data_IF_369150167582
#
_entry.id   IF_369150167582
#
_cell.length_a   1.000
_cell.length_b   1.000
_cell.length_c   1.000
_cell.angle_alpha   90.00
_cell.angle_beta   90.00
_cell.angle_gamma   90.00
#
_symmetry.space_group_name_H-M   'P 1'
#
loop_
_entity.id
_entity.type
_entity.pdbx_description
1 polymer ?
#
# COMPACT_ATOMS: atom_id res chain seq x y z
N UNK A 1 21.93 7.95 -3.63
CA UNK A 1 21.06 9.00 -2.89
C UNK A 1 20.33 8.64 -1.29
N UNK A 2 20.01 7.61 -1.31
CA UNK A 2 19.72 7.01 0.23
C UNK A 2 20.27 7.51 0.80
N UNK A 3 21.66 7.02 0.92
CA UNK A 3 22.79 6.79 1.64
C UNK A 3 22.98 8.36 2.16
N UNK A 4 22.99 9.20 1.06
CA UNK A 4 23.20 10.86 1.15
C UNK A 4 22.51 11.82 2.09
N UNK A 5 20.89 11.25 1.39
CA UNK A 5 20.01 12.04 1.94
C UNK A 5 19.40 11.56 3.50
N UNK A 6 19.37 10.04 3.98
CA UNK A 6 19.61 9.82 5.21
C UNK A 6 20.51 9.06 6.06
N UNK A 7 21.70 9.60 5.59
CA UNK A 7 22.73 9.26 6.48
C UNK A 7 22.90 7.94 6.91
N UNK A 8 22.79 7.38 5.78
CA UNK A 8 23.15 6.02 6.00
C UNK A 8 24.22 5.16 5.11
N UNK A 9 24.72 3.93 5.32
CA UNK A 9 25.90 3.35 4.49
C UNK A 9 25.51 2.07 3.38
N UNK A 10 24.50 2.20 3.06
CA UNK A 10 23.85 1.08 2.18
C UNK A 10 24.63 0.84 1.80
N UNK A 11 25.50 -1.01 0.85
CA UNK A 11 26.21 -1.49 -0.25
C UNK A 11 25.29 -1.10 -1.49
N UNK A 12 26.23 -1.34 -2.34
CA UNK A 12 25.94 -0.45 -4.02
C UNK A 12 24.98 -1.86 -4.69
N UNK A 13 24.92 -3.25 -3.86
CA UNK A 13 24.08 -4.45 -4.12
C UNK A 13 23.32 -4.96 -3.08
N UNK A 14 22.74 -3.60 -1.98
CA UNK A 14 21.81 -3.96 -1.71
C UNK A 14 20.35 -3.94 -2.09
N UNK A 15 19.41 -4.61 -1.71
CA UNK A 15 18.02 -5.31 -2.13
C UNK A 15 17.24 -4.04 -2.42
N UNK A 16 16.86 -3.25 -3.42
CA UNK A 16 15.67 -1.88 -3.74
C UNK A 16 14.47 -2.49 -4.00
N UNK A 17 13.56 -2.38 -3.10
CA UNK A 17 12.14 -2.50 -3.11
C UNK A 17 11.22 -0.95 -4.00
N UNK A 18 11.03 -0.67 -5.04
CA UNK A 18 10.27 0.73 -5.59
C UNK A 18 8.61 0.65 -4.74
N UNK A 19 8.23 1.43 -4.80
CA UNK A 19 7.09 1.39 -4.08
C UNK A 19 6.12 2.89 -5.04
N UNK A 20 5.71 2.89 -5.72
CA UNK A 20 5.21 3.53 -6.77
C UNK A 20 4.10 4.31 -6.34
N UNK A 21 4.13 5.51 -6.53
CA UNK A 21 2.65 6.10 -6.13
C UNK A 21 2.77 7.91 -6.93
N UNK A 22 2.51 7.79 -8.12
CA UNK A 22 2.57 8.63 -8.80
C UNK A 22 1.32 9.54 -8.77
N UNK A 23 0.61 10.20 -8.81
CA UNK A 23 -0.44 10.79 -9.81
C UNK A 23 -0.10 12.38 -10.68
N UNK A 24 -0.54 11.84 -11.70
CA UNK A 24 -0.13 13.15 -12.77
C UNK A 24 -1.55 14.00 -12.58
N UNK A 25 -1.80 15.36 -12.56
CA UNK A 25 -2.14 16.28 -13.05
C UNK A 25 -1.83 16.79 -14.53
N UNK A 26 -2.57 17.00 -15.61
CA UNK A 26 -2.63 17.36 -17.23
C UNK A 26 -1.83 18.57 -17.22
N UNK A 27 -1.78 19.19 -16.14
CA UNK A 27 -0.51 20.54 -16.76
C UNK A 27 0.37 20.58 -15.97
N UNK A 28 0.80 19.76 -15.57
CA UNK A 28 2.52 19.26 -14.94
C UNK A 28 2.29 20.02 -13.56
N UNK A 29 1.34 21.26 -13.86
CA UNK A 29 1.76 22.02 -12.49
C UNK A 29 2.11 21.39 -10.92
N UNK A 30 1.70 20.08 -10.86
CA UNK A 30 1.75 19.37 -9.30
C UNK A 30 2.22 17.24 -9.92
N UNK A 31 3.38 17.84 -9.97
CA UNK A 31 4.11 16.54 -10.42
C UNK A 31 4.60 15.92 -8.84
N UNK A 32 3.44 14.97 -8.96
CA UNK A 32 3.89 14.21 -7.64
C UNK A 32 4.72 13.16 -7.61
N UNK A 33 5.91 13.36 -7.73
CA UNK A 33 6.96 12.28 -7.40
C UNK A 33 7.08 11.94 -5.80
N UNK A 34 6.33 11.08 -5.30
CA UNK A 34 6.07 10.61 -3.96
C UNK A 34 6.97 9.07 -4.11
N UNK A 35 8.16 8.79 -3.75
CA UNK A 35 9.10 8.00 -4.09
C UNK A 35 9.17 6.67 -3.05
N UNK A 36 8.40 5.83 -2.49
CA UNK A 36 8.55 5.48 -1.21
C UNK A 36 9.33 3.93 -1.67
N UNK A 37 10.62 3.76 -0.98
CA UNK A 37 11.53 2.89 -1.44
C UNK A 37 12.37 2.07 0.01
N UNK A 38 12.02 0.63 0.14
CA UNK A 38 12.46 -0.64 0.68
C UNK A 38 13.96 -0.77 0.50
N UNK A 39 14.82 -0.76 1.29
CA UNK A 39 15.88 -1.42 1.73
C UNK A 39 15.92 -2.28 2.13
N UNK A 40 16.66 -3.24 1.56
CA UNK A 40 17.08 -4.62 2.60
C UNK A 40 15.29 -5.37 2.97
N UNK A 41 14.12 -5.42 2.22
CA UNK A 41 12.87 -5.59 2.99
C UNK A 41 12.57 -4.74 3.83
N UNK A 42 12.95 -3.94 4.91
CA UNK A 42 13.10 -3.55 6.17
C UNK A 42 13.17 -2.18 6.27
N UNK A 43 14.14 -1.26 5.64
CA UNK A 43 14.16 -0.17 5.93
C UNK A 43 13.08 0.91 4.90
N UNK A 44 12.68 1.11 5.09
CA UNK A 44 11.60 2.31 4.75
C UNK A 44 11.36 3.64 4.45
N UNK A 45 12.11 4.31 3.00
CA UNK A 45 12.00 5.74 3.19
C UNK A 45 10.99 6.11 2.32
N UNK A 46 10.49 7.59 2.40
CA UNK A 46 9.66 7.93 1.48
C UNK A 46 10.25 9.42 1.51
N UNK A 47 10.21 9.71 0.55
CA UNK A 47 11.31 10.92 -0.53
C UNK A 47 9.78 11.86 -1.22
N UNK A 48 9.54 12.69 -0.85
CA UNK A 48 8.48 13.88 -1.83
C UNK A 48 9.30 14.83 -2.43
N UNK A 49 9.41 15.43 -3.43
CA UNK A 49 10.17 16.11 -3.84
C UNK A 49 9.05 17.65 -4.78
N UNK A 50 9.75 18.72 -3.86
CA UNK A 50 8.96 20.03 -3.80
C UNK A 50 9.97 21.00 -4.98
N UNK A 51 9.10 21.80 -5.77
CA UNK A 51 9.98 22.94 -6.40
C UNK A 51 9.82 24.13 -6.05
N UNK A 52 8.31 24.38 -5.48
CA UNK A 52 7.86 25.57 -4.29
C UNK A 52 7.40 24.89 -3.27
N UNK A 53 7.15 26.22 -2.15
CA UNK A 53 6.34 26.14 -0.83
C UNK A 53 4.73 25.54 -1.19
N UNK A 54 4.50 24.63 -0.12
CA UNK A 54 3.13 24.23 -0.39
C UNK A 54 2.70 23.60 1.10
N UNK A 55 2.05 24.43 1.72
CA UNK A 55 1.12 24.87 2.81
C UNK A 55 0.72 23.01 3.39
N UNK A 56 0.13 21.92 2.43
CA UNK A 56 -0.45 21.01 2.56
C UNK A 56 0.73 19.61 2.93
N UNK A 57 2.46 20.00 2.32
CA UNK A 57 3.14 19.06 2.25
C UNK A 57 3.24 18.12 3.34
N UNK A 58 3.31 18.49 4.58
CA UNK A 58 3.46 17.40 6.07
C UNK A 58 2.34 16.63 5.60
N UNK A 59 1.27 17.35 5.43
CA UNK A 59 -0.11 16.29 5.29
C UNK A 59 -0.14 15.04 4.23
N UNK A 60 0.12 15.75 3.03
CA UNK A 60 0.68 14.84 1.92
C UNK A 60 2.01 13.57 2.43
N UNK A 61 2.74 13.80 3.01
CA UNK A 61 3.92 12.97 3.11
C UNK A 61 3.33 12.06 4.16
N UNK A 62 2.29 12.55 5.28
CA UNK A 62 1.56 11.60 6.52
C UNK A 62 0.49 10.97 5.90
N UNK A 63 0.21 11.23 4.72
CA UNK A 63 -1.17 10.45 4.60
C UNK A 63 -0.97 9.50 3.05
N UNK A 64 -0.11 9.88 2.74
CA UNK A 64 0.94 8.53 2.02
C UNK A 64 2.10 7.29 2.90
N UNK A 65 2.87 8.27 3.72
CA UNK A 65 3.52 7.29 4.49
C UNK A 65 1.87 6.44 5.40
N UNK A 66 1.22 6.79 5.87
CA UNK A 66 0.12 5.90 6.68
C UNK A 66 -0.97 5.09 5.60
N UNK A 67 -1.25 5.07 4.12
CA UNK A 67 -1.54 4.87 3.34
C UNK A 67 -0.61 3.19 2.70
N UNK A 68 1.20 3.46 3.06
CA UNK A 68 2.03 2.61 2.83
C UNK A 68 2.05 1.87 3.96
N UNK A 69 2.06 2.13 4.85
CA UNK A 69 2.27 1.34 5.84
C UNK A 69 1.09 0.36 6.79
N UNK A 70 -0.44 0.82 6.26
CA UNK A 70 -1.61 -0.01 6.33
C UNK A 70 -1.57 -0.69 5.30
N UNK A 71 -1.29 -0.93 3.58
CA UNK A 71 -1.01 -1.75 2.39
C UNK A 71 -0.09 -2.85 2.65
N UNK A 72 0.93 -2.41 3.72
CA UNK A 72 2.52 -3.59 3.76
C UNK A 72 2.62 -3.36 5.11
N UNK A 73 1.13 -4.03 5.90
CA UNK A 73 1.03 -4.17 7.58
C UNK A 73 1.50 -5.69 7.37
N UNK A 74 2.93 -5.80 8.52
CA UNK A 74 3.00 -7.42 8.26
C UNK A 74 2.90 -7.87 9.44
N UNK A 75 2.77 -6.86 10.76
CA UNK A 75 2.44 -7.20 12.56
C UNK A 75 1.57 -6.28 12.94
N UNK A 76 0.62 -7.53 13.11
CA UNK A 76 -0.68 -6.84 13.33
C UNK A 76 -1.30 -5.77 14.13
N UNK A 77 -0.55 -5.56 15.03
CA UNK A 77 -0.70 -4.67 16.37
C UNK A 77 0.15 -3.80 15.94
N UNK A 78 1.33 -3.27 14.91
CA UNK A 78 2.21 -1.82 14.48
C UNK A 78 1.85 -1.52 13.41
N UNK A 79 1.74 -0.33 13.18
CA UNK A 79 1.89 0.44 12.10
C UNK A 79 3.28 0.99 11.94
N UNK A 80 4.25 0.69 10.84
CA UNK A 80 5.70 0.85 10.68
C UNK A 80 5.02 2.19 9.75
N UNK A 81 5.75 3.42 9.62
CA UNK A 81 5.56 4.39 8.51
C UNK A 81 7.09 3.98 8.36
N UNK A 82 7.11 4.97 7.06
CA UNK A 82 8.55 4.87 6.31
C UNK A 82 9.03 6.09 6.62
N UNK A 83 10.16 6.28 7.19
CA UNK A 83 11.39 7.77 7.61
C UNK A 83 11.45 8.71 6.35
N UNK A 84 10.75 9.92 6.78
CA UNK A 84 10.13 10.72 6.04
C UNK A 84 11.22 11.99 5.78
N UNK A 85 11.38 12.67 3.99
CA UNK A 85 12.53 13.69 3.88
C UNK A 85 11.65 13.85 2.70
N UNK A 86 11.70 15.44 2.65
CA UNK A 86 11.12 16.34 1.98
C UNK A 86 12.36 16.97 0.96
N UNK A 87 12.91 17.15 -0.33
CA UNK A 87 13.70 17.67 -1.00
C UNK A 87 13.42 18.79 -1.80
N UNK A 88 13.66 20.07 -1.66
CA UNK A 88 12.98 21.25 -1.85
C UNK A 88 14.59 21.69 -3.10
N UNK A 89 13.64 21.43 -4.25
CA UNK A 89 14.52 21.88 -5.47
C UNK A 89 14.78 23.95 -6.14
N UNK A 90 13.86 24.37 -5.52
CA UNK A 90 13.43 25.89 -5.70
C UNK A 90 13.73 26.73 -4.56
N UNK A 91 13.47 28.02 -4.46
CA UNK A 91 13.31 28.86 -3.54
C UNK A 91 13.28 28.73 -2.32
N UNK A 92 13.81 27.95 -1.18
CA UNK A 92 14.01 27.66 0.12
C UNK A 92 13.83 29.00 1.28
N UNK A 93 13.94 30.10 0.69
CA UNK A 93 13.70 31.02 1.74
C UNK A 93 12.79 31.04 2.87
N UNK A 94 11.88 30.63 2.64
CA UNK A 94 11.12 30.01 3.79
C UNK A 94 10.57 29.06 4.27
N UNK A 95 11.34 28.25 3.29
CA UNK A 95 11.34 26.46 3.71
C UNK A 95 11.84 25.85 5.07
N UNK A 96 11.34 25.87 5.99
CA UNK A 96 11.81 25.43 7.39
C UNK A 96 13.00 23.88 7.12
N UNK A 97 13.63 24.06 8.36
CA UNK A 97 14.65 22.64 8.18
C UNK A 97 13.79 21.49 8.68
N UNK A 98 12.57 21.95 9.63
CA UNK A 98 11.76 20.35 9.53
C UNK A 98 10.55 20.96 10.01
N UNK A 99 9.74 20.29 9.41
CA UNK A 99 8.18 20.54 9.27
C UNK A 99 7.96 19.83 10.55
N UNK A 100 6.52 20.12 11.08
CA UNK A 100 5.61 19.24 12.00
C UNK A 100 4.12 19.13 12.62
N UNK A 101 3.80 17.92 11.94
CA UNK A 101 2.51 17.75 12.28
C UNK A 101 2.07 17.31 13.58
N UNK A 102 0.87 17.44 14.03
CA UNK A 102 0.49 17.21 15.66
C UNK A 102 -0.54 16.86 15.30
N UNK A 103 -0.65 15.41 15.64
CA UNK A 103 -1.60 14.34 15.74
C UNK A 103 -2.00 14.18 17.04
N UNK A 104 -3.77 14.63 17.15
CA UNK A 104 -4.02 14.49 18.49
C UNK A 104 -4.71 13.32 18.68
N UNK A 105 -4.93 12.57 19.02
CA UNK A 105 -5.53 10.97 19.90
C UNK A 105 -6.59 11.73 20.96
N UNK A 106 -6.87 12.64 20.96
CA UNK A 106 -8.01 13.10 22.41
C UNK A 106 -7.12 12.73 23.45
N UNK A 107 -7.82 12.33 24.68
CA UNK A 107 -7.80 11.24 25.97
C UNK A 107 -6.27 10.74 25.96
N UNK A 108 -5.75 10.20 24.92
CA UNK A 108 -4.98 9.27 24.20
C UNK A 108 -3.52 10.16 24.33
N UNK A 109 -3.65 11.45 23.94
CA UNK A 109 -2.54 12.21 23.95
C UNK A 109 -2.29 12.66 22.49
N UNK A 110 -0.83 13.01 22.67
CA UNK A 110 -0.60 14.03 21.15
C UNK A 110 1.13 13.33 20.89
N UNK A 111 1.29 13.27 19.93
CA UNK A 111 2.39 13.04 18.68
C UNK A 111 1.97 13.94 17.54
N UNK A 112 3.76 14.32 17.61
CA UNK A 112 4.82 15.84 17.17
C UNK A 112 5.44 14.43 15.40
N UNK A 113 4.65 14.17 14.74
CA UNK A 113 5.29 13.81 13.67
C UNK A 113 6.19 14.80 12.82
N UNK A 114 7.53 14.34 12.59
CA UNK A 114 8.47 15.53 12.26
C UNK A 114 8.89 15.30 10.49
N UNK A 115 8.96 15.72 9.70
CA UNK A 115 9.35 15.66 8.05
C UNK A 115 10.86 16.76 8.18
N UNK A 116 12.10 16.20 8.25
CA UNK A 116 12.97 16.90 7.58
C UNK A 116 13.53 17.61 6.43
N UNK A 117 14.13 18.76 6.30
CA UNK A 117 14.15 19.26 4.30
C UNK A 117 15.10 18.54 3.98
N UNK A 118 15.09 18.22 2.81
CA UNK A 118 16.62 18.39 2.21
C UNK A 118 16.77 19.72 1.16
N UNK A 119 17.45 20.82 1.25
CA UNK A 119 17.67 21.79 0.49
C UNK A 119 18.71 21.87 -0.72
N UNK A 120 17.75 21.23 -1.81
CA UNK A 120 19.41 20.76 -2.89
C UNK A 120 19.90 22.34 -3.06
N UNK A 121 19.29 23.63 -3.21
CA UNK A 121 20.19 24.52 -3.51
C UNK A 121 21.05 24.73 -3.15
N UNK A 122 21.11 24.44 -1.40
CA UNK A 122 22.05 25.14 -0.43
C UNK A 122 23.35 24.33 -0.67
N UNK A 123 23.62 22.94 -1.30
CA UNK A 123 24.75 22.33 -1.78
C UNK A 123 25.61 22.70 -2.83
N UNK A 124 26.81 22.56 -2.47
CA UNK A 124 27.55 22.77 -3.97
C UNK A 124 27.63 21.20 -4.65
N UNK A 125 27.46 20.73 -5.91
CA UNK A 125 27.97 20.14 -6.58
C UNK A 125 28.85 19.23 -5.89
N UNK A 126 29.90 19.63 -5.35
CA UNK A 126 31.08 18.80 -5.02
C UNK A 126 30.79 18.38 -3.45
N UNK A 127 29.98 18.86 -2.43
CA UNK A 127 28.45 18.38 -1.62
C UNK A 127 28.00 16.96 -1.97
N UNK A 128 27.21 17.25 -3.03
CA UNK A 128 26.05 16.42 -3.59
C UNK A 128 27.08 15.29 -4.34
N UNK A 129 28.12 15.31 -4.92
CA UNK A 129 28.97 13.80 -5.35
C UNK A 129 29.50 13.30 -4.05
N UNK A 130 29.91 14.09 -3.15
CA UNK A 130 30.94 13.35 -2.43
C UNK A 130 29.67 12.78 -0.96
N UNK A 131 28.57 13.28 -0.97
CA UNK A 131 27.26 12.45 -0.84
C UNK A 131 26.63 11.38 -1.39
N UNK A 132 27.31 11.27 -2.72
CA UNK A 132 26.78 9.90 -4.11
C UNK A 132 25.38 10.67 -4.06
N UNK A 133 24.89 11.76 -4.26
CA UNK A 133 23.42 11.82 -4.69
C UNK A 133 23.42 12.21 -6.19
N UNK A 134 24.30 11.65 -7.46
CA UNK A 134 24.08 11.72 -8.37
C UNK A 134 23.36 12.00 -9.26
N UNK A 135 21.82 11.27 -8.69
CA UNK A 135 20.66 11.71 -9.27
C UNK A 135 20.18 12.73 -9.15
N UNK A 136 20.41 13.66 -8.91
CA UNK A 136 20.19 15.14 -8.17
C UNK A 136 20.89 15.88 -9.17
N UNK A 137 21.87 15.42 -10.03
CA UNK A 137 22.88 16.68 -10.60
C UNK A 137 22.46 17.16 -11.47
N UNK A 138 21.30 16.48 -12.87
CA UNK A 138 20.61 17.41 -13.74
C UNK A 138 19.88 18.50 -13.37
N UNK A 139 19.28 18.61 -12.22
CA UNK A 139 18.70 19.41 -11.60
C UNK A 139 19.80 21.03 -10.81
N UNK A 140 20.95 20.81 -11.08
CA UNK A 140 21.62 21.81 -11.03
C UNK A 140 20.94 22.58 -12.41
N UNK A 141 20.56 22.63 -13.08
CA UNK A 141 19.81 23.54 -14.59
C UNK A 141 19.01 24.14 -13.81
N UNK A 142 18.15 24.06 -12.88
CA UNK A 142 17.25 24.99 -12.28
C UNK A 142 17.82 26.70 -11.43
N UNK A 143 18.81 26.32 -10.69
CA UNK A 143 19.58 27.76 -10.59
C UNK A 143 19.99 28.65 -11.22
N UNK A 144 20.24 28.67 -12.90
CA UNK A 144 20.07 29.84 -13.63
C UNK A 144 18.76 29.81 -14.48
N UNK A 145 17.59 29.19 -14.16
CA UNK A 145 16.35 29.14 -14.84
C UNK A 145 15.94 30.58 -14.27
N UNK A 146 15.89 31.45 -13.51
CA UNK A 146 15.30 32.70 -13.36
C UNK A 146 15.98 33.48 -13.25
N UNK A 147 17.39 33.52 -13.42
CA UNK A 147 18.58 34.51 -14.30
C UNK A 147 18.45 34.25 -15.73
N UNK A 148 17.90 33.43 -16.31
CA UNK A 148 18.04 33.32 -17.54
C UNK A 148 16.95 34.06 -18.15
N UNK A 149 15.48 33.72 -17.62
CA UNK A 149 14.41 33.91 -17.45
C UNK A 149 14.45 35.78 -17.97
N UNK A 150 15.23 36.39 -17.09
CA UNK A 150 15.35 37.66 -16.83
C UNK A 150 16.29 38.14 -17.58
N UNK A 151 17.58 37.83 -18.07
CA UNK A 151 18.40 38.34 -18.78
C UNK A 151 19.05 37.16 -19.75
N UNK A 152 18.81 38.13 -20.83
CA UNK A 152 19.46 36.54 -22.16
C UNK A 152 21.09 36.87 -22.60
N UNK A 153 21.59 37.65 -21.86
CA UNK A 153 22.81 38.01 -22.04
C UNK A 153 23.80 37.03 -22.24
N UNK A 154 24.74 36.79 -23.73
CA UNK A 154 25.55 36.04 -24.16
C UNK A 154 26.17 35.51 -22.56
N UNK A 155 26.60 36.78 -21.64
CA UNK A 155 27.23 36.35 -20.79
C UNK A 155 26.80 34.86 -19.97
N UNK A 156 25.59 35.36 -19.54
CA UNK A 156 24.62 34.18 -19.18
C UNK A 156 24.31 32.69 -19.71
N UNK A 157 24.28 32.83 -21.23
CA UNK A 157 24.47 31.31 -22.05
C UNK A 157 25.39 31.10 -22.10
N UNK A 158 26.69 31.93 -21.77
CA UNK A 158 28.43 31.35 -21.42
C UNK A 158 28.00 30.38 -20.22
N UNK A 159 27.37 31.03 -18.73
CA UNK A 159 27.40 30.07 -17.50
C UNK A 159 26.90 29.14 -17.82
N UNK A 160 25.51 29.03 -18.57
CA UNK A 160 24.93 28.08 -18.68
C UNK A 160 25.54 26.86 -19.46
N UNK A 161 26.25 26.92 -20.68
CA UNK A 161 27.31 26.10 -21.15
C UNK A 161 28.26 25.56 -20.08
N UNK A 162 28.76 26.41 -19.76
CA UNK A 162 29.97 25.96 -18.40
C UNK A 162 29.20 24.78 -17.41
N UNK A 163 28.22 25.32 -17.11
CA UNK A 163 26.87 24.49 -15.64
C UNK A 163 27.17 22.92 -16.45
N UNK A 164 26.15 22.84 -17.93
CA UNK A 164 25.80 21.92 -18.38
C UNK A 164 27.36 21.02 -19.09
N UNK A 165 28.62 21.72 -19.20
CA UNK A 165 29.37 20.61 -19.64
C UNK A 165 30.28 20.46 -18.13
N UNK A 166 30.56 21.51 -17.67
CA UNK A 166 31.66 21.15 -16.39
C UNK A 166 30.98 20.39 -15.40
N UNK A 167 29.85 21.37 -14.79
CA UNK A 167 29.30 20.94 -13.32
C UNK A 167 28.09 19.85 -13.36
N UNK A 168 27.85 19.60 -14.39
CA UNK A 168 26.64 18.90 -14.63
C UNK A 168 26.95 17.38 -15.18
N UNK A 169 27.74 17.52 -16.84
CA UNK A 169 27.98 16.46 -17.59
C UNK A 169 30.07 15.73 -16.76
N UNK A 170 30.56 16.74 -16.56
CA UNK A 170 32.03 16.25 -16.08
C UNK A 170 31.48 15.82 -14.83
N UNK A 171 30.82 16.25 -13.54
CA UNK A 171 30.15 15.04 -12.58
C UNK A 171 30.28 13.98 -12.85
N UNK A 172 28.94 13.63 -13.82
CA UNK A 172 28.18 12.37 -14.24
C UNK A 172 29.28 11.61 -14.71
N UNK A 173 30.38 11.70 -15.41
CA UNK A 173 31.21 11.30 -15.90
C UNK A 173 32.28 11.28 -15.06
N UNK A 174 33.10 11.61 -14.02
CA UNK A 174 33.68 11.50 -13.10
C UNK A 174 33.14 10.38 -12.29
N UNK A 175 31.76 10.94 -11.78
CA UNK A 175 31.24 9.56 -11.19
C UNK A 175 31.21 8.21 -11.80
N UNK A 176 31.00 8.11 -13.21
CA UNK A 176 31.04 6.83 -13.61
C UNK A 176 32.36 6.45 -14.16
N UNK A 177 33.43 7.26 -13.88
CA UNK A 177 34.87 6.88 -13.85
C UNK A 177 35.00 6.19 -12.66
N UNK A 178 34.96 6.37 -11.73
CA UNK A 178 35.22 6.10 -10.41
C UNK A 178 34.55 5.55 -9.63
N UNK A 179 33.52 4.43 -10.85
CA UNK A 179 32.39 3.31 -10.07
C UNK A 179 31.67 3.87 -9.36
N UNK A 180 31.14 4.94 -9.02
CA UNK A 180 30.04 5.78 -8.42
C UNK A 180 28.56 5.48 -9.16
N UNK A 181 28.70 5.32 -10.63
CA UNK A 181 27.24 4.74 -10.98
C UNK A 181 28.01 4.32 -12.76
N UNK A 182 27.20 3.50 -12.99
CA UNK A 182 27.13 2.21 -14.26
C UNK A 182 27.15 3.30 -15.19
N UNK A 183 27.56 2.77 -16.40
CA UNK A 183 27.49 3.38 -17.39
C UNK A 183 26.01 3.63 -17.57
N UNK A 184 25.21 2.97 -17.47
CA UNK A 184 23.78 2.70 -18.08
C UNK A 184 23.19 4.12 -17.29
N UNK A 185 23.91 4.50 -15.60
CA UNK A 185 23.08 5.49 -15.22
C UNK A 185 23.43 6.24 -15.61
N UNK A 186 24.88 6.63 -16.19
CA UNK A 186 25.10 7.79 -16.81
C UNK A 186 24.61 8.31 -17.88
N UNK A 187 24.74 7.55 -18.70
CA UNK A 187 23.19 7.66 -20.05
C UNK A 187 22.18 8.23 -19.39
N UNK A 188 21.70 7.65 -18.72
CA UNK A 188 19.92 7.98 -17.87
C UNK A 188 20.21 9.02 -17.42
N UNK A 189 20.90 9.66 -16.82
CA UNK A 189 21.33 11.27 -16.16
C UNK A 189 21.74 12.65 -17.32
N UNK A 190 22.59 12.10 -18.11
CA UNK A 190 22.27 13.02 -19.12
C UNK A 190 21.60 13.49 -20.26
N UNK A 191 20.44 12.21 -20.50
CA UNK A 191 19.58 12.18 -21.01
C UNK A 191 18.19 13.02 -20.32
N UNK A 192 18.08 12.99 -19.03
CA UNK A 192 17.44 13.50 -17.63
C UNK A 192 17.87 15.22 -17.85
N UNK A 193 19.35 15.15 -18.11
CA UNK A 193 19.44 16.50 -18.14
C UNK A 193 19.05 17.68 -19.72
N UNK A 194 19.25 16.47 -20.86
CA UNK A 194 18.72 17.01 -21.75
C UNK A 194 17.22 17.24 -22.03
N UNK A 195 16.51 16.42 -21.13
CA UNK A 195 14.82 16.67 -21.54
C UNK A 195 14.68 17.73 -20.42
N UNK A 196 14.96 17.97 -19.20
CA UNK A 196 15.27 19.38 -18.28
C UNK A 196 15.39 20.48 -18.98
N UNK A 197 16.39 20.62 -19.97
CA UNK A 197 17.12 21.34 -20.26
C UNK A 197 15.94 22.36 -21.44
N UNK A 198 15.45 21.06 -22.29
CA UNK A 198 14.44 21.59 -23.38
C UNK A 198 13.40 21.80 -22.50
N UNK A 199 12.45 21.53 -21.60
CA UNK A 199 11.62 21.97 -20.96
C UNK A 199 11.89 23.54 -20.19
N UNK A 200 13.02 23.38 -19.47
CA UNK A 200 13.81 24.41 -18.74
C UNK A 200 13.91 25.83 -19.85
N UNK A 201 14.34 25.75 -21.27
CA UNK A 201 14.72 26.22 -21.77
C UNK A 201 14.59 26.42 -23.42
N UNK A 202 13.06 25.60 -23.50
CA UNK A 202 12.22 25.24 -24.73
C UNK A 202 11.92 26.66 -25.86
N UNK A 203 12.65 28.13 -25.02
CA UNK A 203 12.24 29.59 -25.75
C UNK A 203 13.29 29.63 -26.11
N UNK A 204 14.65 28.91 -25.77
CA UNK A 204 15.96 29.64 -26.40
C UNK A 204 16.52 28.93 -27.35
N UNK A 205 15.95 29.55 -28.62
CA UNK A 205 16.44 29.06 -30.22
C UNK A 205 17.78 28.66 -30.60
N UNK A 206 18.89 28.75 -29.66
CA UNK A 206 20.39 28.38 -29.71
C UNK A 206 20.33 26.98 -29.42
N UNK A 207 19.96 26.29 -30.42
CA UNK A 207 20.32 24.78 -30.26
C UNK A 207 21.37 23.96 -30.65
N UNK A 208 22.84 24.70 -31.22
CA UNK A 208 23.64 24.73 -30.91
C UNK A 208 24.65 24.02 -29.52
N UNK A 209 23.86 24.79 -28.74
CA UNK A 209 24.52 24.00 -27.25
C UNK A 209 24.43 22.42 -27.29
N UNK A 210 23.15 22.14 -27.83
CA UNK A 210 22.93 20.54 -27.42
C UNK A 210 23.71 19.73 -28.71
N UNK A 211 23.95 20.64 -29.56
CA UNK A 211 24.19 19.90 -31.04
C UNK A 211 25.69 19.23 -30.54
N UNK A 212 26.50 20.29 -29.84
CA UNK A 212 27.99 19.63 -29.62
C UNK A 212 27.96 18.70 -28.05
N UNK A 213 26.92 18.86 -28.02
CA UNK A 213 27.16 17.50 -26.72
C UNK A 213 27.51 16.10 -27.44
N UNK A 214 28.42 16.06 -27.79
CA UNK A 214 29.22 14.29 -28.19
C UNK A 214 28.61 13.34 -28.94
N UNK A 215 28.45 13.30 -30.64
CA UNK A 215 28.20 12.37 -31.31
C UNK A 215 28.30 10.86 -30.74
N UNK A 216 29.72 10.70 -29.89
CA UNK A 216 29.95 9.74 -29.55
C UNK A 216 28.92 8.81 -28.15
N UNK A 217 28.30 9.70 -27.84
CA UNK A 217 26.84 9.51 -26.62
C UNK A 217 25.69 9.37 -27.69
N UNK A 218 25.17 10.38 -29.00
CA UNK A 218 24.39 9.84 -29.51
C UNK A 218 24.06 8.38 -30.15
N UNK A 219 25.70 7.53 -30.22
CA UNK A 219 25.42 6.12 -30.75
C UNK A 219 24.88 5.29 -29.56
N UNK A 220 25.36 5.32 -28.72
CA UNK A 220 25.39 4.36 -27.41
C UNK A 220 23.88 4.34 -27.04
N UNK A 221 23.46 5.51 -27.14
CA UNK A 221 21.71 5.91 -26.89
C UNK A 221 20.82 5.33 -27.72
N UNK A 222 20.83 5.49 -29.09
CA UNK A 222 19.63 4.62 -29.83
C UNK A 222 20.32 3.10 -29.82
N UNK A 223 21.12 2.56 -29.22
CA UNK A 223 21.16 0.98 -28.37
C UNK A 223 20.27 0.71 -27.13
N UNK A 224 20.95 2.39 -26.33
CA UNK A 224 19.74 2.57 -24.75
C UNK A 224 18.56 2.50 -24.85
N UNK A 225 17.64 3.58 -25.76
CA UNK A 225 16.43 3.82 -26.08
C UNK A 225 15.93 2.42 -26.67
N UNK A 226 16.21 1.70 -27.15
CA UNK A 226 15.48 0.49 -27.86
C UNK A 226 15.59 -0.67 -26.64
N UNK A 227 16.42 -0.22 -25.61
CA UNK A 227 16.62 -1.12 -24.72
C UNK A 227 15.48 -0.75 -23.46
N UNK A 228 15.54 0.60 -23.18
CA UNK A 228 14.42 1.28 -22.43
C UNK A 228 12.74 0.80 -22.76
N UNK A 229 12.51 1.32 -24.33
CA UNK A 229 11.42 0.36 -24.72
C UNK A 229 11.09 -1.08 -24.33
N UNK A 230 11.85 -1.61 -24.56
CA UNK A 230 11.83 -2.99 -24.27
C UNK A 230 11.21 -3.70 -22.80
N UNK A 231 12.14 -2.63 -21.95
CA UNK A 231 12.12 -2.65 -20.33
C UNK A 231 10.73 -1.95 -19.49
N UNK A 232 9.96 -0.72 -20.52
CA UNK A 232 9.15 -0.39 -20.66
C UNK A 232 7.98 -1.54 -21.04
N UNK A 233 8.02 -2.13 -21.99
CA UNK A 233 7.15 -3.11 -22.72
C UNK A 233 7.24 -4.38 -21.52
N UNK A 234 8.12 -4.51 -20.78
CA UNK A 234 8.40 -5.41 -19.61
C UNK A 234 7.57 -5.05 -18.11
N UNK A 235 7.80 -3.50 -17.97
CA UNK A 235 7.11 -3.57 -16.74
C UNK A 235 5.70 -3.40 -16.97
N UNK A 236 5.13 -2.66 -18.37
CA UNK A 236 3.92 -2.90 -18.72
C UNK A 236 2.99 -4.41 -18.85
N UNK A 237 3.81 -5.47 -19.07
CA UNK A 237 3.40 -6.48 -19.01
C UNK A 237 3.42 -7.00 -17.16
N UNK A 238 4.14 -6.86 -16.82
CA UNK A 238 4.26 -6.89 -15.21
C UNK A 238 3.15 -6.47 -14.46
N UNK A 239 2.61 -5.16 -14.78
CA UNK A 239 1.55 -4.64 -14.26
C UNK A 239 0.47 -5.48 -15.23
N UNK A 240 0.24 -5.39 -16.24
CA UNK A 240 -1.12 -6.81 -16.45
C UNK A 240 -1.08 -7.91 -15.42
N UNK A 241 0.35 -8.56 -15.10
CA UNK A 241 -0.02 -9.92 -14.54
C UNK A 241 -0.59 -9.08 -13.22
N UNK A 242 -0.01 -8.32 -12.51
CA UNK A 242 -0.08 -8.11 -11.03
C UNK A 242 -2.15 -7.77 -11.06
N UNK A 243 -2.99 -7.10 -12.19
CA UNK A 243 -4.02 -6.41 -12.44
C UNK A 243 -4.90 -8.00 -12.37
N UNK A 244 -4.00 -8.85 -13.42
CA UNK A 244 -4.80 -10.29 -13.55
C UNK A 244 -4.65 -11.13 -11.80
N UNK A 245 -3.57 -11.29 -11.24
CA UNK A 245 -3.44 -11.63 -9.65
C UNK A 245 -4.50 -10.67 -8.99
N UNK A 246 -5.10 -9.95 -8.96
CA UNK A 246 -5.76 -8.85 -8.38
C UNK A 246 -7.14 -9.71 -8.87
N UNK A 247 -7.25 -9.77 -10.07
CA UNK A 247 -9.28 -10.27 -10.43
C UNK A 247 -9.35 -11.47 -9.80
N UNK A 248 -7.89 -12.37 -9.64
CA UNK A 248 -8.09 -13.89 -8.92
C UNK A 248 -8.20 -13.85 -7.65
N UNK A 249 -7.72 -13.09 -6.80
CA UNK A 249 -8.10 -12.57 -5.45
C UNK A 249 -9.62 -12.36 -5.33
N UNK A 250 -9.26 -11.04 -5.85
CA UNK A 250 -11.24 -11.40 -5.95
C UNK A 250 -12.44 -12.33 -6.26
N UNK A 251 -11.98 -12.87 -7.06
CA UNK A 251 -12.60 -14.33 -7.72
C UNK A 251 -12.72 -15.39 -6.14
N UNK A 252 -11.27 -15.54 -5.40
CA UNK A 252 -11.31 -16.40 -4.59
C UNK A 252 -11.95 -15.73 -3.06
N UNK A 253 -12.18 -14.19 -3.23
CA UNK A 253 -12.52 -13.89 -1.72
C UNK A 253 -14.38 -14.28 -2.30
N UNK A 254 -14.76 -14.34 -3.59
CA UNK A 254 -16.36 -14.40 -3.78
C UNK A 254 -16.69 -15.93 -3.68
N UNK A 255 -15.58 -16.70 -3.52
CA UNK A 255 -15.95 -17.94 -3.56
C UNK A 255 -15.94 -18.39 -2.20
N UNK A 256 -15.30 -17.97 -1.14
CA UNK A 256 -15.20 -17.94 0.27
C UNK A 256 -16.65 -17.34 0.92
N UNK A 257 -17.26 -16.34 0.03
CA UNK A 257 -18.71 -15.70 0.67
C UNK A 257 -19.69 -16.95 0.00
N UNK A 258 -19.40 -17.30 -1.01
CA UNK A 258 -20.38 -18.35 -1.49
C UNK A 258 -20.50 -19.80 -0.35
N UNK A 259 -19.34 -19.97 0.11
CA UNK A 259 -18.98 -21.17 0.88
C UNK A 259 -20.03 -20.82 2.37
N UNK A 260 -19.40 -19.66 2.67
CA UNK A 260 -19.76 -19.06 4.28
C UNK A 260 -21.39 -18.93 3.58
N UNK A 261 -22.29 -18.44 2.96
CA UNK A 261 -23.44 -18.49 2.67
C UNK A 261 -24.24 -20.58 2.93
N UNK A 262 -23.48 -21.25 2.23
CA UNK A 262 -23.78 -22.45 1.93
C UNK A 262 -23.65 -23.69 3.46
N UNK A 263 -22.53 -22.57 4.31
CA UNK A 263 -22.46 -23.26 5.55
C UNK A 263 -23.42 -22.84 6.73
N UNK A 264 -23.87 -21.23 6.30
CA UNK A 264 -25.12 -20.73 6.98
C UNK A 264 -26.41 -21.23 6.72
N UNK A 265 -26.66 -21.88 5.57
CA UNK A 265 -28.09 -22.60 5.23
C UNK A 265 -27.74 -23.99 5.46
N UNK A 266 -26.64 -24.77 5.81
CA UNK A 266 -26.37 -26.03 6.56
C UNK A 266 -26.78 -26.03 8.02
N UNK A 267 -26.76 -24.76 8.42
CA UNK A 267 -26.79 -24.56 10.54
C UNK A 267 -27.94 -24.26 10.61
N UNK A 268 -28.97 -23.70 9.40
CA UNK A 268 -29.93 -23.23 9.50
C UNK A 268 -30.90 -24.62 9.65
N UNK A 269 -30.52 -25.67 8.72
CA UNK A 269 -30.83 -27.16 8.35
C UNK A 269 -30.57 -27.98 9.78
N UNK A 270 -29.83 -27.77 10.04
CA UNK A 270 -30.00 -28.57 11.80
C UNK A 270 -30.21 -28.20 12.51
N UNK A 271 -30.38 -26.62 12.43
CA UNK A 271 -31.51 -26.11 13.79
C UNK A 271 -32.94 -26.46 13.62
N UNK A 272 -33.18 -26.60 12.37
CA UNK A 272 -34.64 -26.92 11.91
C UNK A 272 -34.70 -28.45 12.20
N UNK A 273 -34.07 -29.58 11.82
CA UNK A 273 -34.38 -30.92 12.21
C UNK A 273 -34.42 -31.30 13.75
N UNK A 274 -33.27 -30.27 14.29
CA UNK A 274 -33.46 -30.63 15.83
C UNK A 274 -34.70 -29.98 16.39
N UNK A 275 -35.32 -29.21 16.08
CA UNK A 275 -36.87 -28.97 16.36
C UNK A 275 -37.67 -29.72 16.50
N UNK A 276 -37.32 -30.70 14.96
CA UNK A 276 -38.22 -31.62 14.43
C UNK A 276 -38.10 -32.84 15.54
N UNK A 277 -36.66 -33.15 15.92
CA UNK A 277 -36.78 -34.30 16.79
C UNK A 277 -36.88 -33.86 18.32
N UNK A 278 -37.19 -32.66 18.44
CA UNK A 278 -37.40 -32.33 19.84
C UNK A 278 -39.31 -32.50 19.85
N UNK A 279 -39.65 -31.60 18.73
CA UNK A 279 -41.81 -32.20 18.82
C UNK A 279 -41.48 -33.46 18.49
N UNK A 280 -41.04 -34.57 17.85
CA UNK A 280 -41.16 -36.24 18.13
C UNK A 280 -40.57 -36.76 19.55
N UNK A 281 -40.08 -36.35 20.31
CA UNK A 281 -39.86 -36.87 21.46
C UNK A 281 -40.86 -36.02 22.26
N UNK A 282 -41.31 -35.05 22.29
CA UNK A 282 -42.63 -34.69 22.98
C UNK A 282 -44.04 -35.36 22.71
N UNK A 283 -43.78 -35.64 21.33
CA UNK A 283 -45.13 -36.69 20.94
C UNK A 283 -44.72 -38.36 21.79
N UNK A 284 -43.33 -38.73 21.34
CA UNK A 284 -43.43 -40.17 21.99
C UNK A 284 -44.12 -40.36 23.86
N UNK A 285 -43.75 -38.75 24.55
CA UNK A 285 -43.70 -38.57 26.20
C UNK A 285 -45.20 -38.20 26.16
N UNK A 286 -45.85 -37.58 25.04
CA UNK A 286 -47.36 -38.02 24.95
C UNK A 286 -48.26 -39.16 25.41
N UNK A 287 -47.55 -39.96 23.88
CA UNK A 287 -48.13 -41.20 23.81
C UNK A 287 -47.71 -42.32 24.59
N UNK A 288 -46.76 -41.88 25.52
CA UNK A 288 -46.45 -43.01 26.85
C UNK A 288 -47.36 -42.41 28.01
N UNK A 289 -47.70 -41.37 28.57
CA UNK A 289 -48.73 -41.02 29.35
C UNK A 289 -49.78 -41.49 28.91
N UNK A 290 -50.22 -41.93 27.78
CA UNK A 290 -51.84 -41.86 27.13
C UNK A 290 -51.51 -43.69 27.49
N UNK A 291 -50.94 -44.44 27.06
CA UNK A 291 -50.23 -45.62 27.78
C UNK A 291 -50.86 -46.08 29.22
N UNK A 292 -49.79 -45.11 29.82
CA UNK A 292 -49.98 -45.38 31.68
C UNK A 292 -51.62 -44.97 32.13
N UNK A 293 -52.33 -44.04 31.21
CA UNK A 293 -53.44 -43.74 31.73
C UNK A 293 -54.44 -45.26 31.43
N UNK A 294 -54.05 -45.70 30.09
CA UNK A 294 -54.86 -46.54 29.58
C UNK A 294 -54.42 -47.55 30.41
N UNK A 295 -53.85 -48.43 31.02
CA UNK A 295 -52.71 -49.39 32.00
C UNK A 295 -53.71 -49.19 33.24
N UNK A 296 -53.56 -47.51 34.15
CA UNK A 296 -54.33 -47.50 35.17
C UNK A 296 -55.54 -48.04 35.12
N UNK A 297 -56.62 -47.10 33.60
CA UNK A 297 -58.07 -47.73 33.84
C UNK A 297 -58.51 -49.38 33.94
N UNK A 298 -57.45 -50.13 32.98
CA UNK A 298 -57.47 -51.85 33.43
C UNK A 298 -57.74 -52.35 34.72
N UNK A 299 -56.63 -51.45 35.36
CA UNK A 299 -56.02 -52.43 36.62
C UNK A 299 -57.38 -51.62 37.62
N UNK A 300 -58.06 -50.47 37.39
CA UNK A 300 -59.53 -50.43 38.34
C UNK A 300 -60.78 -50.80 37.69
N UNK A 301 -60.35 -51.45 36.29
CA UNK A 301 -62.07 -51.93 35.68
C UNK A 301 -61.67 -53.50 36.23
N UNK A 302 -60.39 -54.05 36.19
CA UNK A 302 -60.06 -55.50 37.41
C UNK A 302 -60.45 -55.49 38.31
N UNK A 303 -60.31 -54.38 39.31
CA UNK A 303 -60.51 -54.10 40.97
C UNK A 303 -62.05 -54.30 40.62
N UNK A 304 -62.98 -53.38 39.96
CA UNK A 304 -64.27 -53.26 39.82
C UNK A 304 -65.00 -54.51 39.78
N UNK A 305 -64.57 -55.25 38.85
CA UNK A 305 -64.82 -56.48 38.01
C UNK A 305 -64.74 -57.86 39.42
N UNK A 306 -63.13 -57.93 39.80
CA UNK A 306 -63.29 -58.45 41.24
C UNK A 306 -64.33 -58.33 42.42
N UNK A 307 -64.25 -56.86 42.99
CA UNK A 307 -65.16 -56.40 43.79
C UNK A 307 -66.97 -57.03 43.50
N UNK A 308 -67.29 -56.94 42.40
CA UNK A 308 -68.72 -57.35 42.11
C UNK A 308 -68.62 -58.90 42.20
N UNK A 309 -67.55 -60.05 41.42
CA UNK A 309 -67.90 -61.02 41.55
C UNK A 309 -67.65 -61.59 42.98
N UNK A 310 -67.33 -61.07 43.70
CA UNK A 310 -66.75 -61.10 45.33
C UNK A 310 -68.42 -61.07 45.92
N UNK A 311 -69.19 -59.93 45.48
CA UNK A 311 -70.52 -59.78 45.89
C UNK A 311 -71.67 -60.12 45.71
N UNK A 312 -71.74 -61.24 44.13
CA UNK A 312 -72.57 -61.91 43.64
C UNK A 312 -72.10 -63.08 44.27
N UNK A 313 -70.70 -63.36 45.07
CA UNK A 313 -70.62 -64.53 45.21
C UNK A 313 -70.98 -64.46 47.08
N UNK A 314 -71.16 -63.47 48.03
CA UNK A 314 -72.06 -63.06 49.13
C UNK A 314 -73.25 -63.19 48.77
N UNK A 315 -74.05 -62.56 47.45
CA UNK A 315 -75.37 -62.83 47.73
C UNK A 315 -76.07 -64.32 47.40
N UNK A 316 -75.01 -65.17 46.79
CA UNK A 316 -74.91 -66.79 46.50
C UNK A 316 -75.15 -67.41 47.57
N UNK A 317 -74.33 -67.04 48.48
CA UNK A 317 -74.14 -67.61 49.88
C UNK A 317 -75.20 -67.09 50.93
N UNK A 318 -75.51 -66.37 50.96
CA UNK A 318 -77.56 -65.70 51.52
C UNK A 318 -78.16 -66.74 50.77
N UNK A 319 -78.41 -66.56 49.84
CA UNK A 319 -79.82 -67.41 48.57
C UNK A 319 -79.64 -68.65 49.26
N UNK A 320 -78.35 -69.58 49.44
CA UNK A 320 -78.31 -70.86 49.89
C UNK A 320 -78.71 -71.00 51.41
N UNK A 321 -78.42 -70.11 52.30
CA UNK A 321 -79.06 -70.00 53.16
C UNK A 321 -80.70 -69.40 53.67
N UNK A 322 -80.75 -69.09 52.79
CA UNK A 322 -82.57 -68.89 52.68
C UNK A 322 -83.58 -70.25 51.67
N UNK A 323 -82.78 -70.92 51.44
CA UNK A 323 -83.60 -71.94 50.75
C UNK A 323 -83.21 -73.40 51.11
N UNK A 324 -82.69 -73.57 51.93
CA UNK A 324 -82.75 -74.65 53.02
C UNK A 324 -83.27 -73.84 54.99
#
# INVERSE_FOLDING_TARGET
>A
MINGLFDTDYPLDSEIEYHWTEFIDDDLRKTLADTIITVNRHNIYHIEAQLYEDDDIVMRVFDYGYKHSIMNQYEPDILHFPEPKIVYFGNTKKVPDTYTLTIDFGEQGQFKYKVKTFKYQEYSVEEINNKKMIILIPFELLRLRDLLKKDHSEKNLIALKKLIHNDIIGSIQMNHSVGNITGSDAGRLIQLTKLLYKHLYSDYTQMEVIEDMDESIILEYDHLDKMYEEKDRLYHQKEKVYQEKDKTYQEKDKTYQEKDKTYQEKDKTYQEKDKTYQEKDKTYQEKDKIYLEKEKRYQETDEKLAAAEAEIAKLKDELNKLTN
#
